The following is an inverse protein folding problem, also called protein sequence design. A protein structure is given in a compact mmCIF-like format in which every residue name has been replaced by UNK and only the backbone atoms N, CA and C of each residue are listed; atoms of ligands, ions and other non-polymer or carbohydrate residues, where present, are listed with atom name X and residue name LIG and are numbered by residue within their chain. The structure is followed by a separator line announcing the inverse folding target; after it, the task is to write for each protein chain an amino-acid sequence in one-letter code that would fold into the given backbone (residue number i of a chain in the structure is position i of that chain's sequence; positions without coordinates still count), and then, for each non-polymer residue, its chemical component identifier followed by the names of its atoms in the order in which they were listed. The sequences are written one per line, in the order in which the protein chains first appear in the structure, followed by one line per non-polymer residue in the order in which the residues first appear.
data_IF_826285147195
#
_entry.id   IF_826285147195
#
_cell.length_a   1.000
_cell.length_b   1.000
_cell.length_c   1.000
_cell.angle_alpha   90.00
_cell.angle_beta   90.00
_cell.angle_gamma   90.00
#
_symmetry.space_group_name_H-M   'P 1'
#
loop_
_entity.id
_entity.type
_entity.pdbx_description
1 polymer ?
#
# COMPACT_ATOMS: atom_id res chain seq x y z
N UNK A 1 -4.97 5.32 10.62
CA UNK A 1 -3.77 5.68 11.64
C UNK A 1 -4.33 4.66 12.99
N UNK A 2 -5.69 4.52 13.46
CA UNK A 2 -5.99 3.64 13.82
C UNK A 2 -5.13 2.30 14.33
N UNK A 3 -4.87 1.69 12.76
CA UNK A 3 -5.00 0.42 12.42
C UNK A 3 -3.32 0.22 13.24
N UNK A 4 -3.08 -0.39 14.40
CA UNK A 4 -1.69 -0.68 15.18
C UNK A 4 -0.72 -1.47 14.20
N UNK A 5 -0.80 -2.41 13.42
CA UNK A 5 -0.58 -3.32 12.64
C UNK A 5 -0.32 -2.66 11.51
N UNK A 6 -1.13 -1.89 10.82
CA UNK A 6 -0.48 -0.78 9.59
C UNK A 6 0.56 -0.04 9.94
N UNK A 7 0.60 0.62 11.07
CA UNK A 7 1.12 1.89 11.14
C UNK A 7 2.48 1.24 11.65
N UNK A 8 2.90 -0.53 11.99
CA UNK A 8 3.96 -0.98 12.44
C UNK A 8 4.86 -1.29 10.96
N UNK A 9 4.05 -1.56 9.53
CA UNK A 9 4.68 -1.62 8.56
C UNK A 9 5.37 -0.18 8.00
N UNK A 10 4.62 1.07 8.32
CA UNK A 10 5.13 2.25 7.87
C UNK A 10 6.59 2.00 7.22
N UNK A 11 7.55 2.39 8.55
CA UNK A 11 8.86 2.20 8.45
C UNK A 11 9.42 1.23 7.30
N UNK A 12 8.53 -0.15 7.34
CA UNK A 12 9.17 -1.14 6.43
C UNK A 12 8.95 -0.59 4.75
N UNK A 13 7.84 -0.16 4.57
CA UNK A 13 6.75 0.39 3.51
C UNK A 13 7.95 1.81 3.16
N UNK A 14 8.75 3.01 3.50
CA UNK A 14 9.37 3.65 3.38
C UNK A 14 11.12 3.15 2.94
N UNK A 15 11.05 2.74 3.85
CA UNK A 15 12.49 1.88 3.29
C UNK A 15 11.98 1.37 1.88
N UNK A 16 11.21 0.14 1.82
CA UNK A 16 10.95 -0.43 0.13
C UNK A 16 10.69 0.65 -0.57
N UNK A 17 10.06 1.64 -0.43
CA UNK A 17 10.11 3.18 -1.39
C UNK A 17 11.43 3.48 -1.70
N UNK A 18 12.28 3.93 -0.84
CA UNK A 18 13.70 4.42 -1.05
C UNK A 18 14.62 3.55 -1.83
N UNK A 19 13.91 2.02 -1.60
CA UNK A 19 14.99 1.27 -2.38
C UNK A 19 15.00 0.72 -4.11
N UNK A 20 13.47 1.61 -4.00
CA UNK A 20 12.65 1.40 -5.60
C UNK A 20 12.15 3.13 -6.30
N UNK A 21 13.08 3.77 -5.39
CA UNK A 21 12.93 5.45 -5.79
C UNK A 21 13.59 5.80 -7.09
N UNK A 22 14.35 5.23 -7.58
CA UNK A 22 15.08 5.47 -8.99
C UNK A 22 14.42 4.62 -10.03
N UNK A 23 13.28 3.83 -9.82
CA UNK A 23 12.61 3.05 -10.48
C UNK A 23 11.76 2.91 -11.17
N UNK A 24 11.57 3.44 -11.84
CA UNK A 24 10.54 4.44 -13.41
C UNK A 24 9.21 2.95 -13.22
N UNK A 25 9.72 2.01 -13.22
CA UNK A 25 8.18 1.16 -13.50
C UNK A 25 7.61 0.73 -12.37
N UNK A 26 7.96 1.04 -10.98
CA UNK A 26 7.41 1.14 -9.93
C UNK A 26 6.62 2.50 -9.20
N UNK A 27 5.64 2.41 -8.82
CA UNK A 27 4.43 3.20 -8.36
C UNK A 27 4.16 2.71 -6.62
N UNK A 28 4.24 3.59 -5.47
CA UNK A 28 3.60 3.17 -4.22
C UNK A 28 2.46 4.07 -4.06
N UNK A 29 2.04 3.17 -3.68
CA UNK A 29 -0.25 4.18 -3.14
C UNK A 29 0.16 3.58 -1.75
N UNK A 30 -0.50 4.78 -1.05
CA UNK A 30 -1.42 4.26 0.25
C UNK A 30 -2.39 5.05 0.13
N UNK A 31 -3.32 3.97 1.04
CA UNK A 31 -5.00 4.15 0.65
C UNK A 31 -5.51 4.06 1.69
N UNK A 32 -6.01 5.09 2.73
CA UNK A 32 -6.67 5.35 4.00
C UNK A 32 -7.48 4.96 4.12
N UNK A 33 -8.40 4.36 5.45
CA UNK A 33 -9.73 4.09 5.54
C UNK A 33 -10.05 4.03 6.79
N UNK A 34 -9.29 5.45 6.73
CA UNK A 34 -9.57 6.37 8.29
C UNK A 34 -11.28 7.43 8.08
N UNK A 35 -11.89 7.05 9.13
CA UNK A 35 -13.13 8.08 9.32
C UNK A 35 -12.66 9.10 10.04
N UNK A 36 -11.68 9.69 10.11
CA UNK A 36 -11.31 10.93 10.81
C UNK A 36 -10.22 11.41 9.58
N UNK A 37 -10.75 12.04 8.57
CA UNK A 37 -10.08 12.60 7.93
C UNK A 37 -8.73 14.03 8.41
N UNK A 38 -9.33 14.80 9.49
CA UNK A 38 -8.13 15.20 10.26
C UNK A 38 -7.00 14.14 10.99
N UNK A 39 -7.45 13.50 11.61
CA UNK A 39 -6.38 12.55 12.12
C UNK A 39 -5.47 12.12 11.47
N UNK A 40 -6.02 11.92 9.68
CA UNK A 40 -5.16 11.06 8.62
C UNK A 40 -4.30 12.43 8.19
N UNK A 41 -4.69 13.85 8.10
CA UNK A 41 -4.09 14.81 7.86
C UNK A 41 -3.25 15.27 8.71
N UNK A 42 -3.34 14.96 9.95
CA UNK A 42 -2.27 15.45 10.87
C UNK A 42 -0.93 14.26 10.90
N UNK A 43 -1.54 13.25 10.54
CA UNK A 43 -0.24 11.92 10.35
C UNK A 43 0.34 12.26 9.23
N UNK A 44 -0.06 12.34 8.27
CA UNK A 44 0.41 12.94 7.21
C UNK A 44 1.83 14.13 7.92
N UNK A 45 1.11 14.66 7.91
CA UNK A 45 2.09 16.23 8.15
C UNK A 45 2.71 15.61 9.35
N UNK A 46 2.98 14.64 10.22
CA UNK A 46 4.15 14.44 11.05
C UNK A 46 4.56 13.00 10.34
N UNK A 47 4.38 12.56 9.91
CA UNK A 47 5.16 11.22 8.93
C UNK A 47 5.82 12.01 7.98
N UNK A 48 5.12 12.92 6.77
CA UNK A 48 5.76 13.02 5.73
C UNK A 48 6.29 12.31 4.45
N UNK A 49 5.27 10.92 4.50
CA UNK A 49 5.27 10.22 3.44
C UNK A 49 5.86 10.73 1.98
N UNK A 50 6.99 9.55 1.63
CA UNK A 50 7.20 10.32 0.32
C UNK A 50 7.00 9.61 -0.70
N UNK A 51 5.91 8.81 -0.77
CA UNK A 51 4.62 8.20 -1.85
C UNK A 51 3.75 8.58 -1.40
N UNK A 52 2.66 8.87 -2.84
CA UNK A 52 1.45 9.25 -2.91
C UNK A 52 0.30 8.32 -1.49
N UNK A 53 -0.36 9.49 -0.74
CA UNK A 53 -1.43 9.12 0.10
C UNK A 53 -2.45 9.62 -0.33
N UNK A 54 -3.91 8.48 -0.23
CA UNK A 54 -5.29 9.03 -0.64
C UNK A 54 -5.98 8.43 0.65
N UNK A 55 -6.84 9.02 0.74
CA UNK A 55 -8.61 8.26 1.40
C UNK A 55 -9.57 8.30 0.92
N UNK A 56 -10.15 7.18 1.20
CA UNK A 56 -11.70 6.57 0.64
C UNK A 56 -12.58 6.84 1.70
N UNK A 57 -13.54 7.51 1.08
CA UNK A 57 -15.04 7.39 2.44
C UNK A 57 -15.41 6.23 2.61
N UNK A 58 -16.22 5.98 3.86
CA UNK A 58 -16.82 4.83 4.09
C UNK A 58 -17.39 4.54 3.06
N UNK A 59 -18.30 4.48 1.90
CA UNK A 59 -18.81 3.72 0.97
C UNK A 59 -17.69 3.48 -0.16
N UNK A 60 -16.64 4.23 -0.15
CA UNK A 60 -15.57 3.62 -1.15
C UNK A 60 -14.79 2.78 -0.50
N UNK A 61 -14.88 2.21 0.37
CA UNK A 61 -13.99 1.31 1.63
C UNK A 61 -14.93 0.19 1.36
N UNK A 62 -16.15 0.07 1.35
CA UNK A 62 -16.94 -1.30 1.26
C UNK A 62 -16.99 -1.33 -0.31
N UNK A 63 -16.61 -0.59 -1.11
CA UNK A 63 -16.44 -0.99 -2.56
C UNK A 63 -15.08 -1.70 -3.05
N UNK A 64 -14.35 -0.54 -2.71
CA UNK A 64 -12.90 -1.41 -2.55
C UNK A 64 -13.13 -3.08 -2.24
N UNK A 65 -13.21 -3.11 -0.66
CA UNK A 65 -13.43 -4.07 0.02
C UNK A 65 -14.09 -5.34 -0.84
N UNK A 66 -15.01 -5.24 -1.46
CA UNK A 66 -16.25 -5.87 -1.76
C UNK A 66 -15.05 -6.28 -3.21
N UNK A 67 -14.67 -5.53 -3.88
CA UNK A 67 -14.15 -5.64 -5.31
C UNK A 67 -12.52 -6.53 -5.65
N UNK A 68 -12.09 -6.31 -4.41
CA UNK A 68 -10.56 -7.08 -3.84
C UNK A 68 -10.54 -7.78 -3.05
N UNK A 69 -11.74 -8.10 -2.50
CA UNK A 69 -12.15 -9.27 -1.11
C UNK A 69 -10.71 -8.93 0.01
N UNK A 70 -10.98 -7.78 0.62
CA UNK A 70 -10.30 -7.32 1.55
C UNK A 70 -11.27 -8.08 2.63
N UNK A 71 -10.60 -8.12 3.59
CA UNK A 71 -11.68 -8.69 4.65
C UNK A 71 -11.01 -7.99 6.02
N UNK A 72 -9.18 -7.41 5.83
CA UNK A 72 -8.83 -7.04 6.87
C UNK A 72 -7.72 -6.26 6.93
N UNK A 73 -7.24 -4.88 7.40
CA UNK A 73 -5.88 -4.39 7.12
C UNK A 73 -4.49 -4.68 8.25
N UNK A 74 -3.28 -4.84 7.90
CA UNK A 74 -3.22 -3.40 6.55
C UNK A 74 -3.44 -4.91 5.50
N UNK A 75 -3.55 -4.39 3.90
CA UNK A 75 -3.41 -5.34 2.50
C UNK A 75 -2.43 -4.33 1.93
N UNK A 76 -1.75 -5.37 1.02
CA UNK A 76 -0.97 -5.22 -0.21
C UNK A 76 -1.35 -6.00 -1.15
N UNK A 77 -1.36 -4.88 -2.22
CA UNK A 77 -2.25 -4.97 -3.40
C UNK A 77 -0.95 -5.10 -4.32
N UNK A 78 -0.66 -5.78 -5.60
CA UNK A 78 0.56 -4.95 -6.46
C UNK A 78 -0.65 -5.53 -7.90
N UNK A 79 -0.37 -4.22 -8.55
CA UNK A 79 -1.03 -3.96 -9.66
C UNK A 79 -0.35 -3.98 -11.02
N UNK A 80 -0.44 -4.82 -11.85
CA UNK A 80 0.16 -4.50 -13.78
C UNK A 80 -0.19 -3.05 -14.10
N UNK A 81 0.09 -2.99 -14.85
CA UNK A 81 0.44 -1.45 -15.81
C UNK A 81 -0.97 -1.29 -16.41
N UNK A 82 -1.15 -2.27 -17.43
CA UNK A 82 -2.51 -2.52 -17.78
C UNK A 82 -3.91 -2.75 -17.10
N UNK A 83 -3.81 -2.25 -15.30
CA UNK A 83 -4.89 -2.75 -14.07
C UNK A 83 -5.18 -3.67 -13.96
N UNK A 84 -4.70 -5.03 -14.50
CA UNK A 84 -5.01 -5.92 -13.93
C UNK A 84 -4.16 -6.21 -12.64
N UNK A 85 -5.04 -7.11 -11.63
CA UNK A 85 -4.40 -7.43 -10.73
C UNK A 85 -2.89 -8.69 -10.66
N UNK A 86 -2.08 -8.23 -10.12
CA UNK A 86 -0.56 -9.10 -10.19
C UNK A 86 -0.94 -10.25 -8.71
N UNK A 87 -1.43 -9.51 -8.10
CA UNK A 87 -1.34 -10.00 -5.92
C UNK A 87 -2.20 -9.36 -6.02
N UNK A 88 -3.66 -10.09 -5.52
CA UNK A 88 -4.07 -9.14 -4.40
C UNK A 88 -4.56 -9.52 -2.52
N UNK A 89 -3.03 -10.08 -2.57
CA UNK A 89 -2.83 -10.52 -0.84
C UNK A 89 -0.71 -10.58 -0.77
N UNK A 90 -0.27 -9.76 -1.12
CA UNK A 90 1.08 -9.12 -1.46
C UNK A 90 1.90 -9.56 -0.27
N UNK A 91 3.38 -9.59 -0.03
CA UNK A 91 3.77 -9.90 0.99
C UNK A 91 4.20 -8.47 1.74
N UNK A 92 4.13 -8.44 3.14
CA UNK A 92 3.97 -6.95 3.78
C UNK A 92 5.62 -6.56 3.42
N UNK A 93 5.47 -5.70 3.82
CA UNK A 93 7.33 -4.54 3.53
C UNK A 93 8.12 -5.30 4.60
N UNK A 94 7.66 -5.47 5.14
CA UNK A 94 8.20 -6.13 6.63
C UNK A 94 9.08 -7.82 6.40
N UNK A 95 8.05 -8.01 5.36
CA UNK A 95 8.80 -9.37 4.93
C UNK A 95 10.15 -9.40 3.75
N UNK A 96 10.90 -10.52 4.21
CA UNK A 96 11.00 -10.71 3.41
C UNK A 96 11.79 -11.45 1.89
N UNK A 97 10.28 -11.66 1.69
CA UNK A 97 9.85 -11.98 0.42
C UNK A 97 9.61 -10.68 -0.10
N UNK A 98 9.18 -9.94 0.22
CA UNK A 98 8.77 -8.65 -0.67
C UNK A 98 9.27 -8.28 -1.65
N UNK A 99 10.86 -8.06 -1.63
CA UNK A 99 11.75 -7.54 -2.52
C UNK A 99 11.68 -8.59 -3.86
N UNK A 100 11.36 -10.27 -3.27
CA UNK A 100 11.46 -11.47 -4.59
C UNK A 100 10.04 -11.14 -5.50
N UNK A 101 9.02 -11.41 -4.72
CA UNK A 101 7.67 -11.16 -4.88
C UNK A 101 7.88 -9.48 -6.38
N UNK A 102 8.34 -8.42 -5.53
CA UNK A 102 8.17 -7.55 -6.36
C UNK A 102 8.76 -7.32 -7.85
N UNK A 103 10.17 -7.69 -7.35
CA UNK A 103 10.52 -7.98 -8.26
C UNK A 103 10.16 -9.12 -9.68
N UNK A 104 9.91 -10.18 -9.12
CA UNK A 104 9.68 -10.95 -10.00
C UNK A 104 8.53 -10.71 -10.89
N UNK A 105 7.57 -9.34 -10.50
CA UNK A 105 6.21 -8.94 -11.19
C UNK A 105 6.79 -7.68 -12.22
N UNK A 106 7.94 -7.45 -11.60
CA UNK A 106 8.49 -6.46 -12.56
C UNK A 106 9.31 -6.88 -13.63
N UNK A 107 9.84 -7.59 -13.76
CA UNK A 107 10.17 -8.78 -14.38
C UNK A 107 9.50 -9.73 -15.94
N UNK A 108 8.37 -9.40 -15.32
CA UNK A 108 6.55 -9.96 -15.95
C UNK A 108 6.73 -11.68 -15.74
N UNK A 109 7.05 -11.90 -15.21
CA UNK A 109 7.11 -13.17 -14.51
C UNK A 109 5.71 -13.94 -13.60
N UNK A 110 4.87 -13.07 -13.29
CA UNK A 110 3.02 -13.07 -13.42
C UNK A 110 2.17 -12.71 -14.20
#
# INVERSE_FOLDING_TARGET
TWCGPCCKEIPFLEKRVEEYKDNDKVRFISISMDSNKQAWMNKLDKDKPQWEQFIVSKEEHKALSKAYGISGIPRFLVINANGTIANGDAFRPSDEKFHEQLDEIINGNW
#
